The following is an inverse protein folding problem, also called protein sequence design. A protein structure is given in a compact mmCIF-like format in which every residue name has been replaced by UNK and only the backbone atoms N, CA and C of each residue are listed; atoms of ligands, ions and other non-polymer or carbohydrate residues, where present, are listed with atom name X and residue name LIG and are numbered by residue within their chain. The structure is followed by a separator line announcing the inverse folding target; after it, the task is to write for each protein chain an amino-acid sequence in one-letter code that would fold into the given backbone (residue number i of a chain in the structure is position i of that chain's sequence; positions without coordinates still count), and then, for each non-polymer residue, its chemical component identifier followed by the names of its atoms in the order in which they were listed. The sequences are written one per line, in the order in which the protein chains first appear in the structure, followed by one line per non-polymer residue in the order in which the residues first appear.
data_IF_928274620947
#
_entry.id   IF_928274620947
#
_cell.length_a   1.000
_cell.length_b   1.000
_cell.length_c   1.000
_cell.angle_alpha   90.00
_cell.angle_beta   90.00
_cell.angle_gamma   90.00
#
_symmetry.space_group_name_H-M   'P 1'
#
loop_
_entity.id
_entity.type
_entity.pdbx_description
1 polymer ?
#
# COMPACT_ATOMS: atom_id res chain seq x y z
N UNK A 1 10.49 3.16 20.90
CA UNK A 1 10.51 2.93 22.81
C UNK A 1 10.19 1.37 23.31
N UNK A 2 9.61 0.56 22.72
CA UNK A 2 9.88 -0.65 22.95
C UNK A 2 11.12 -1.62 22.96
N UNK A 3 12.19 -1.43 22.45
CA UNK A 3 13.28 -1.62 21.88
C UNK A 3 14.36 -1.49 23.19
N UNK A 4 13.98 -0.36 23.95
CA UNK A 4 14.62 -0.51 25.25
C UNK A 4 14.34 -0.90 26.35
N UNK A 5 13.50 -1.35 27.09
CA UNK A 5 13.18 -2.11 28.27
C UNK A 5 13.79 -3.62 27.58
N UNK A 6 15.32 -3.76 28.16
CA UNK A 6 15.56 -5.00 28.29
C UNK A 6 15.20 -5.63 30.09
N UNK A 7 14.19 -5.30 30.16
CA UNK A 7 13.65 -6.03 31.15
C UNK A 7 12.96 -7.70 30.88
N UNK A 8 13.38 -8.58 31.24
CA UNK A 8 14.34 -10.11 30.77
C UNK A 8 12.52 -11.10 30.96
N UNK A 9 11.41 -10.22 30.32
CA UNK A 9 10.15 -11.16 31.12
C UNK A 9 9.11 -11.23 29.68
N UNK A 10 9.66 -10.46 28.45
CA UNK A 10 8.67 -10.57 27.23
C UNK A 10 9.65 -10.58 26.18
N UNK A 11 9.78 -11.47 25.24
CA UNK A 11 10.03 -11.63 23.64
C UNK A 11 9.21 -10.51 23.25
N UNK A 12 9.77 -9.38 22.70
CA UNK A 12 9.05 -8.77 21.46
C UNK A 12 9.42 -8.80 20.14
N UNK A 13 8.31 -9.23 19.08
CA UNK A 13 8.94 -8.90 17.95
C UNK A 13 8.38 -8.15 16.86
N UNK A 14 8.86 -6.72 16.16
CA UNK A 14 8.41 -5.85 15.59
C UNK A 14 8.76 -6.17 13.64
N UNK A 15 7.70 -6.38 13.16
CA UNK A 15 7.79 -6.43 11.78
C UNK A 15 7.16 -4.98 11.17
N UNK A 16 8.38 -4.61 10.56
CA UNK A 16 7.95 -3.12 9.59
C UNK A 16 7.77 -3.59 8.09
N UNK A 17 6.39 -3.78 7.62
CA UNK A 17 6.18 -4.04 6.71
C UNK A 17 5.68 -2.71 5.39
N UNK A 18 6.82 -2.92 4.31
CA UNK A 18 6.11 -2.19 3.46
C UNK A 18 4.71 -2.04 3.00
N UNK A 19 4.02 -1.54 1.80
CA UNK A 19 2.89 -1.00 1.48
C UNK A 19 2.07 -2.63 1.67
N UNK A 20 0.61 -3.10 2.66
CA UNK A 20 0.28 -4.10 2.56
C UNK A 20 -0.48 -4.01 1.54
N UNK A 21 -1.11 -5.20 0.74
CA UNK A 21 -1.97 -5.06 -0.14
C UNK A 21 -2.96 -6.55 0.33
N UNK A 22 -4.07 -6.44 -0.07
CA UNK A 22 -5.29 -7.26 -0.52
C UNK A 22 -6.77 -6.77 -0.73
N UNK A 23 -7.40 -7.30 -0.45
CA UNK A 23 -9.26 -7.10 -0.82
C UNK A 23 -9.68 -5.97 0.07
N UNK A 24 -9.36 -5.69 1.11
CA UNK A 24 -9.44 -4.38 1.96
C UNK A 24 -8.50 -3.44 1.95
N UNK A 25 -7.73 -3.49 1.25
CA UNK A 25 -6.25 -2.15 1.48
C UNK A 25 -6.65 -1.05 1.17
N UNK A 26 -5.89 0.40 1.66
CA UNK A 26 -6.49 1.50 2.09
C UNK A 26 -5.86 1.90 0.65
N UNK A 27 -4.66 1.22 -0.20
CA UNK A 27 -3.70 2.01 -1.32
C UNK A 27 -4.05 1.83 -1.98
N UNK A 28 -4.68 0.34 -2.68
CA UNK A 28 -5.40 0.10 -4.09
C UNK A 28 -6.47 0.54 -4.15
N UNK A 29 -7.51 0.14 -3.49
CA UNK A 29 -8.92 0.66 -3.29
C UNK A 29 -8.82 2.76 -3.39
N UNK A 30 -7.94 2.95 -2.58
CA UNK A 30 -7.84 4.41 -2.53
C UNK A 30 -7.48 5.38 -3.71
N UNK A 31 -6.51 4.68 -4.34
CA UNK A 31 -6.24 5.43 -5.60
C UNK A 31 -6.91 5.25 -7.02
N UNK A 32 -7.64 3.60 -6.86
CA UNK A 32 -8.45 3.22 -7.84
C UNK A 32 -9.89 4.17 -7.51
N UNK A 33 -9.82 4.48 -5.98
CA UNK A 33 -11.33 5.44 -6.14
C UNK A 33 -11.00 6.69 -6.61
N UNK A 34 -9.46 7.24 -6.72
CA UNK A 34 -9.59 9.15 -6.77
C UNK A 34 -9.50 9.12 -8.24
N UNK A 35 -8.79 7.96 -8.94
CA UNK A 35 -8.62 7.73 -10.56
C UNK A 35 -9.95 7.97 -11.00
N UNK A 36 -10.87 7.53 -10.20
CA UNK A 36 -12.85 7.09 -11.20
C UNK A 36 -13.00 9.15 -10.85
N UNK A 37 -12.52 9.52 -10.44
CA UNK A 37 -13.16 11.18 -10.54
C UNK A 37 -12.59 11.98 -11.01
N UNK A 38 -10.88 11.73 -11.02
CA UNK A 38 -9.55 13.05 -11.28
C UNK A 38 -9.32 12.70 -12.80
N UNK A 39 -9.52 13.25 -13.93
CA UNK A 39 -9.13 12.72 -15.26
C UNK A 39 -7.41 13.20 -15.52
N UNK A 40 -7.03 14.07 -14.49
CA UNK A 40 -5.81 14.95 -15.22
C UNK A 40 -5.19 15.04 -13.20
N UNK A 41 -4.55 13.45 -13.36
CA UNK A 41 -3.79 12.97 -12.02
C UNK A 41 -2.35 13.36 -11.81
N UNK A 42 -2.00 14.42 -10.92
CA UNK A 42 -1.05 15.11 -10.56
C UNK A 42 -0.57 14.36 -9.55
N UNK A 43 0.91 13.77 -9.94
CA UNK A 43 1.52 12.44 -9.26
C UNK A 43 2.63 12.84 -8.18
N UNK A 44 2.58 12.95 -7.17
CA UNK A 44 3.87 13.40 -6.56
C UNK A 44 4.87 12.52 -6.38
N UNK A 45 6.32 12.59 -6.48
CA UNK A 45 6.95 11.48 -6.15
C UNK A 45 7.17 10.58 -6.60
N UNK A 46 7.02 10.63 -7.85
CA UNK A 46 6.66 9.45 -8.88
C UNK A 46 8.23 8.52 -8.82
N UNK A 47 8.79 8.61 -8.44
CA UNK A 47 10.11 7.82 -8.60
C UNK A 47 10.31 7.04 -7.13
N UNK A 48 9.40 7.54 -6.03
CA UNK A 48 9.67 6.39 -4.95
C UNK A 48 9.50 4.84 -4.95
N UNK A 49 10.45 4.17 -4.18
CA UNK A 49 10.09 2.61 -4.58
C UNK A 49 9.27 2.28 -3.45
N UNK A 50 8.43 1.65 -3.70
CA UNK A 50 7.76 0.13 -2.96
C UNK A 50 7.80 -1.18 -3.30
N UNK A 51 8.05 -1.78 -2.09
CA UNK A 51 7.59 -3.44 -2.38
C UNK A 51 6.74 -4.04 -1.61
N UNK A 52 5.33 -3.79 -2.49
CA UNK A 52 4.11 -4.13 -1.95
C UNK A 52 4.28 -5.51 -1.16
N UNK A 53 4.13 -5.85 -0.12
CA UNK A 53 3.44 -7.12 0.71
C UNK A 53 2.03 -7.60 0.64
N UNK A 54 1.45 -8.91 0.04
CA UNK A 54 0.50 -9.35 0.84
C UNK A 54 -0.10 -9.55 1.82
N UNK A 55 -0.90 -9.71 2.11
CA UNK A 55 -1.28 -9.48 3.77
C UNK A 55 -1.32 -10.53 3.85
N UNK A 56 -1.75 -12.02 3.57
CA UNK A 56 -1.36 -13.19 3.71
C UNK A 56 -0.17 -13.83 4.22
N UNK A 57 0.75 -12.87 3.19
CA UNK A 57 2.32 -13.48 2.92
C UNK A 57 2.90 -12.88 4.50
N UNK A 58 2.48 -11.42 4.78
CA UNK A 58 3.03 -10.73 6.18
C UNK A 58 2.03 -11.53 7.56
N UNK A 59 0.97 -12.27 7.44
CA UNK A 59 0.15 -13.27 8.35
C UNK A 59 1.68 -13.98 8.58
N UNK A 60 1.58 -14.90 7.40
CA UNK A 60 2.01 -16.01 7.55
C UNK A 60 3.56 -16.02 8.27
N UNK A 61 4.15 -14.68 8.08
CA UNK A 61 5.08 -14.13 9.51
C UNK A 61 5.33 -14.39 10.50
N UNK A 62 4.16 -13.55 11.02
CA UNK A 62 3.40 -12.98 12.24
C UNK A 62 2.59 -14.86 12.72
N UNK A 63 2.47 -15.75 12.49
CA UNK A 63 2.14 -16.53 12.95
C UNK A 63 3.35 -17.43 12.97
N UNK A 64 4.05 -17.24 12.33
CA UNK A 64 5.53 -18.35 12.47
C UNK A 64 6.03 -17.83 13.95
N UNK A 65 5.98 -16.44 13.67
CA UNK A 65 6.84 -15.80 15.11
C UNK A 65 6.37 -16.04 16.19
N UNK A 66 4.91 -16.91 16.31
CA UNK A 66 4.50 -16.28 17.02
C UNK A 66 4.42 -18.22 17.80
N UNK A 67 4.90 -18.93 16.74
CA UNK A 67 4.87 -20.80 17.09
C UNK A 67 6.17 -20.95 17.28
N UNK A 68 7.01 -20.16 16.68
CA UNK A 68 8.45 -21.33 16.97
C UNK A 68 9.52 -20.07 17.52
N UNK A 69 9.29 -18.53 18.02
CA UNK A 69 9.86 -17.70 18.47
C UNK A 69 11.12 -17.89 17.32
N UNK A 70 11.31 -17.63 16.10
CA UNK A 70 12.23 -17.74 15.32
C UNK A 70 12.68 -16.26 14.99
N UNK A 71 11.60 -15.36 15.58
CA UNK A 71 11.76 -13.64 15.22
C UNK A 71 11.96 -12.84 16.54
N UNK A 72 11.94 -13.89 17.45
CA UNK A 72 11.89 -13.11 19.35
C UNK A 72 13.48 -12.03 19.23
N UNK A 73 12.87 -10.72 19.67
CA UNK A 73 14.04 -9.85 19.95
C UNK A 73 14.01 -8.99 18.59
N UNK A 74 13.79 -9.14 17.75
CA UNK A 74 13.98 -8.76 16.45
C UNK A 74 13.27 -7.68 15.55
N UNK A 75 13.99 -6.98 14.77
CA UNK A 75 13.06 -5.78 14.33
C UNK A 75 13.62 -6.63 12.90
N UNK A 76 11.91 -7.03 12.00
CA UNK A 76 12.45 -7.63 10.32
C UNK A 76 11.43 -6.58 9.76
N UNK A 77 12.33 -6.24 8.63
CA UNK A 77 11.44 -5.44 7.66
C UNK A 77 10.81 -6.89 6.67
N UNK A 78 9.72 -6.06 6.15
CA UNK A 78 9.01 -7.41 5.44
C UNK A 78 8.07 -6.65 4.41
N UNK A 79 8.81 -7.22 3.14
CA UNK A 79 8.55 -6.79 2.18
C UNK A 79 7.81 -8.08 0.57
N UNK A 80 7.85 -7.46 -0.32
CA UNK A 80 6.92 -8.19 -1.27
C UNK A 80 8.37 -8.85 -2.16
N UNK A 81 7.42 -9.33 -3.52
CA UNK A 81 8.85 -10.44 -4.54
C UNK A 81 9.97 -9.20 -5.26
N UNK A 82 8.86 -8.10 -5.54
CA UNK A 82 9.54 -7.05 -6.35
C UNK A 82 8.80 -5.53 -6.05
N UNK A 83 10.04 -4.70 -6.39
CA UNK A 83 9.82 -3.21 -6.12
C UNK A 83 9.55 -2.32 -7.59
N UNK A 84 8.40 -1.68 -7.52
CA UNK A 84 7.85 -1.01 -8.24
C UNK A 84 7.96 0.98 -7.75
N UNK A 85 7.96 1.63 -8.63
CA UNK A 85 7.90 2.77 -8.53
C UNK A 85 6.29 3.37 -7.57
N UNK A 86 6.39 4.11 -7.47
CA UNK A 86 5.12 5.01 -7.18
C UNK A 86 4.25 4.87 -8.48
N UNK A 87 4.64 5.77 -9.60
CA UNK A 87 4.43 5.62 -11.09
C UNK A 87 3.46 4.54 -11.47
N UNK A 88 4.81 3.11 -11.50
CA UNK A 88 4.88 1.79 -11.86
C UNK A 88 2.76 1.65 -10.86
N UNK A 89 3.08 1.78 -9.72
CA UNK A 89 1.84 1.35 -9.08
C UNK A 89 0.69 2.12 -9.67
N UNK A 90 0.48 3.21 -10.05
CA UNK A 90 -0.54 4.11 -10.32
C UNK A 90 -1.22 3.48 -11.72
N UNK A 91 0.23 3.49 -13.32
CA UNK A 91 -0.15 2.84 -14.26
C UNK A 91 -0.57 1.41 -13.51
N UNK A 92 -0.05 0.53 -12.85
CA UNK A 92 -0.68 -0.54 -12.77
C UNK A 92 -2.14 -0.50 -12.80
N UNK A 93 -2.74 0.31 -11.71
CA UNK A 93 -4.08 0.41 -11.40
C UNK A 93 -5.35 0.87 -12.86
N UNK A 94 -4.47 1.56 -13.27
CA UNK A 94 -5.29 2.30 -14.45
C UNK A 94 -5.29 1.59 -15.37
N UNK A 95 -4.47 0.04 -15.63
CA UNK A 95 -4.39 -1.03 -16.27
C UNK A 95 -5.52 -1.99 -15.83
N UNK A 96 -5.32 -2.68 -14.78
CA UNK A 96 -6.03 -3.08 -13.90
C UNK A 96 -7.64 -3.06 -14.29
N UNK A 97 -7.86 -1.26 -13.89
CA UNK A 97 -9.25 -0.97 -13.88
C UNK A 97 -9.73 -0.54 -15.42
N UNK A 98 -8.81 -0.54 -16.03
CA UNK A 98 -8.90 -0.18 -17.54
C UNK A 98 -9.76 1.58 -17.51
N UNK A 99 -9.18 2.18 -16.55
CA UNK A 99 -9.35 3.45 -16.58
C UNK A 99 -8.23 4.02 -17.32
N UNK A 100 -8.65 5.00 -18.28
CA UNK A 100 -7.86 5.90 -18.74
C UNK A 100 -8.17 7.64 -18.44
N UNK A 101 -6.15 8.03 -17.77
CA UNK A 101 -6.05 9.13 -17.12
C UNK A 101 -5.06 9.44 -17.32
N UNK A 102 -4.57 11.03 -17.49
CA UNK A 102 -3.84 11.48 -17.61
C UNK A 102 -2.63 11.98 -16.21
N UNK A 103 -1.60 10.76 -16.19
CA UNK A 103 -0.97 11.01 -15.27
C UNK A 103 0.10 12.23 -15.15
N UNK A 104 0.41 13.18 -14.08
CA UNK A 104 1.23 14.46 -14.60
C UNK A 104 2.50 14.22 -13.40
N UNK A 105 3.59 13.68 -13.84
CA UNK A 105 4.56 13.73 -12.89
C UNK A 105 4.69 15.07 -12.09
N UNK A 106 5.40 15.18 -10.99
CA UNK A 106 5.36 16.38 -10.42
C UNK A 106 6.72 16.09 -9.63
N UNK A 107 7.25 17.55 -10.05
CA UNK A 107 8.70 18.02 -9.62
C UNK A 107 8.64 17.80 -8.05
N UNK A 108 9.55 17.90 -7.07
CA UNK A 108 9.57 18.54 -5.58
C UNK A 108 8.93 19.84 -5.03
N UNK A 109 9.36 20.60 -6.04
CA UNK A 109 8.74 21.89 -5.35
C UNK A 109 6.79 21.90 -5.41
N UNK A 110 6.33 21.37 -7.04
CA UNK A 110 4.82 21.38 -7.20
C UNK A 110 4.66 20.18 -6.30
N UNK A 111 5.07 19.28 -5.58
CA UNK A 111 4.55 18.35 -4.86
C UNK A 111 4.41 18.75 -3.78
N UNK A 112 4.81 19.54 -3.16
CA UNK A 112 4.75 20.42 -1.83
C UNK A 112 3.58 21.40 -2.05
N UNK A 113 3.28 22.20 -3.01
CA UNK A 113 2.42 22.70 -3.43
C UNK A 113 1.16 22.32 -3.44
N UNK A 114 1.46 20.89 -4.46
CA UNK A 114 0.06 20.26 -4.08
C UNK A 114 -0.59 19.97 -2.99
N UNK A 115 0.49 19.07 -2.24
CA UNK A 115 0.03 18.40 -0.63
C UNK A 115 -0.64 20.00 0.41
N UNK A 116 -0.49 20.89 0.28
CA UNK A 116 -0.69 21.83 1.22
C UNK A 116 -2.26 22.44 0.25
N UNK A 117 -1.91 22.11 -0.63
CA UNK A 117 -3.81 22.56 -1.66
C UNK A 117 -4.90 21.89 -1.23
N UNK A 118 -4.45 20.04 -1.37
CA UNK A 118 -5.20 19.33 -0.97
C UNK A 118 -5.50 18.72 0.34
N UNK A 119 -4.26 19.44 1.71
CA UNK A 119 -4.79 19.31 2.83
C UNK A 119 -6.05 20.32 3.30
N UNK A 120 -6.30 21.48 2.30
CA UNK A 120 -6.74 22.51 2.52
C UNK A 120 -8.47 22.57 1.81
N UNK A 121 -8.18 21.43 0.47
CA UNK A 121 -9.68 21.80 -0.58
C UNK A 121 -10.35 20.84 -0.39
N UNK A 122 -9.59 19.75 -0.52
CA UNK A 122 -10.34 17.92 0.03
C UNK A 122 -10.20 17.80 1.14
N UNK A 123 -11.69 17.48 1.08
CA UNK A 123 -12.23 16.87 2.41
C UNK A 123 -12.08 15.72 2.78
N UNK A 124 -11.31 15.12 4.04
CA UNK A 124 -11.23 13.59 3.84
C UNK A 124 -9.44 13.09 4.06
N UNK A 125 -8.57 13.86 4.48
CA UNK A 125 -6.75 13.55 4.34
C UNK A 125 -6.77 12.95 3.47
N UNK A 126 -6.96 13.13 2.27
CA UNK A 126 -6.28 11.62 1.10
C UNK A 126 -5.37 11.75 0.56
N UNK A 127 -4.69 13.40 1.06
CA UNK A 127 -2.98 13.81 0.37
C UNK A 127 -2.72 14.68 1.74
N UNK A 128 -2.16 14.42 3.22
CA UNK A 128 -1.16 15.47 3.78
C UNK A 128 0.55 15.33 3.22
N UNK A 129 0.49 16.58 4.25
CA UNK A 129 2.10 16.83 4.16
C UNK A 129 2.82 15.29 4.94
N UNK A 130 2.03 15.32 5.81
CA UNK A 130 2.73 13.68 6.34
C UNK A 130 2.66 13.08 5.41
N UNK A 131 1.72 12.60 4.72
CA UNK A 131 2.11 11.64 3.46
C UNK A 131 3.26 11.66 2.22
N UNK A 132 3.39 12.92 2.04
CA UNK A 132 3.89 13.34 1.12
C UNK A 132 5.58 13.19 1.90
N UNK A 133 6.02 13.45 2.68
CA UNK A 133 7.41 12.90 3.93
C UNK A 133 7.62 11.36 3.90
N UNK A 134 6.48 10.81 3.86
CA UNK A 134 6.26 9.56 3.96
C UNK A 134 6.73 8.81 2.67
N UNK A 135 6.31 9.31 1.46
CA UNK A 135 6.36 9.14 -0.26
C UNK A 135 7.76 9.46 -0.26
N UNK A 136 8.20 10.20 0.51
CA UNK A 136 9.88 10.73 0.07
C UNK A 136 11.08 10.10 0.30
N UNK A 137 10.50 8.86 1.47
CA UNK A 137 11.22 7.50 1.78
C UNK A 137 10.97 6.18 0.70
N UNK A 138 12.13 5.99 0.50
CA UNK A 138 11.72 4.51 -0.53
C UNK A 138 12.01 3.35 0.56
N UNK A 139 10.45 3.09 0.52
CA UNK A 139 10.07 2.05 1.61
C UNK A 139 10.55 0.63 0.56
N UNK A 140 11.26 0.23 0.35
CA UNK A 140 12.38 -1.20 -0.30
C UNK A 140 13.50 -1.18 1.00
N UNK A 141 13.29 -2.96 0.73
CA UNK A 141 14.68 -3.34 2.04
C UNK A 141 15.21 -4.66 1.11
N UNK A 142 16.75 -3.90 1.00
CA UNK A 142 17.85 -5.23 0.83
C UNK A 142 17.07 -6.69 1.71
N UNK A 143 17.49 -6.41 2.99
CA UNK A 143 17.49 -7.57 3.96
C UNK A 143 16.07 -7.55 4.77
N UNK A 144 15.80 -8.40 5.16
CA UNK A 144 14.21 -8.64 5.50
C UNK A 144 13.67 -9.99 4.90
N UNK A 145 12.94 -10.01 5.65
CA UNK A 145 11.58 -11.49 4.54
C UNK A 145 10.64 -10.54 3.83
N UNK A 146 10.76 -12.12 3.14
CA UNK A 146 10.03 -11.62 1.49
C UNK A 146 9.05 -12.46 1.42
N UNK A 147 7.99 -11.70 1.29
CA UNK A 147 6.96 -12.44 0.72
C UNK A 147 6.64 -12.98 -0.98
N UNK A 148 5.96 -13.88 -1.06
CA UNK A 148 5.98 -14.67 -2.58
C UNK A 148 5.27 -14.02 -3.34
N UNK A 149 3.92 -13.33 -2.88
CA UNK A 149 2.84 -13.38 -4.13
C UNK A 149 2.80 -11.79 -4.34
N UNK A 150 2.83 -11.67 -5.71
CA UNK A 150 2.53 -10.31 -6.08
C UNK A 150 1.52 -9.59 -6.38
N UNK A 151 1.76 -8.55 -6.93
CA UNK A 151 0.85 -7.65 -7.07
C UNK A 151 -0.32 -7.94 -8.18
N UNK A 152 0.40 -8.34 -9.13
CA UNK A 152 -0.16 -9.23 -10.52
C UNK A 152 -0.81 -10.40 -10.17
N UNK A 153 -0.55 -10.81 -9.44
CA UNK A 153 -1.68 -12.06 -8.64
C UNK A 153 -3.02 -12.10 -8.10
N UNK A 154 -2.99 -10.86 -7.33
CA UNK A 154 -4.12 -10.52 -6.55
C UNK A 154 -4.59 -9.64 -6.90
N UNK A 155 -4.13 -8.45 -6.82
CA UNK A 155 -5.00 -7.04 -7.20
C UNK A 155 -6.09 -7.11 -8.22
N UNK A 156 -5.92 -7.85 -9.30
CA UNK A 156 -6.74 -8.18 -10.55
C UNK A 156 -7.92 -8.66 -10.12
N UNK A 157 -7.75 -9.57 -8.95
CA UNK A 157 -9.09 -10.26 -8.48
C UNK A 157 -10.25 -9.07 -7.78
N UNK A 158 -9.56 -8.15 -7.07
CA UNK A 158 -10.59 -7.54 -6.28
C UNK A 158 -10.76 -6.31 -7.19
N UNK A 159 -9.69 -5.57 -7.95
CA UNK A 159 -10.00 -4.29 -8.26
C UNK A 159 -10.93 -4.11 -9.44
N UNK A 160 -10.76 -5.39 -10.73
CA UNK A 160 -11.47 -5.11 -11.94
C UNK A 160 -12.64 -5.50 -11.74
N UNK A 161 -12.98 -6.38 -10.38
CA UNK A 161 -14.73 -6.38 -10.05
C UNK A 161 -15.17 -5.12 -10.60
N UNK A 162 -15.82 -4.72 -11.33
CA UNK A 162 -17.05 -3.96 -11.09
C UNK A 162 -17.93 -4.25 -10.50
N UNK A 163 -18.00 -3.67 -8.91
CA UNK A 163 -19.01 -3.94 -8.01
C UNK A 163 -20.17 -3.67 -8.82
N UNK A 164 -20.76 -4.19 -9.28
CA UNK A 164 -22.23 -4.17 -9.76
C UNK A 164 -22.86 -4.28 -8.49
N UNK A 165 -23.27 -3.33 -7.82
CA UNK A 165 -24.05 -3.29 -7.04
C UNK A 165 -25.15 -4.47 -6.76
N UNK A 166 -25.63 -4.33 -7.62
CA UNK A 166 -26.60 -5.58 -8.43
C UNK A 166 -26.31 -7.25 -8.03
N UNK A 167 -24.95 -7.13 -8.57
CA UNK A 167 -24.77 -8.60 -7.97
C UNK A 167 -24.75 -9.14 -6.58
N UNK A 168 -24.00 -8.13 -5.75
CA UNK A 168 -24.11 -8.24 -4.17
C UNK A 168 -25.64 -7.86 -3.73
N UNK A 169 -26.24 -7.37 -4.20
CA UNK A 169 -28.23 -7.45 -3.81
C UNK A 169 -28.88 -8.92 -3.94
N UNK A 170 -28.51 -9.25 -5.94
CA UNK A 170 -28.35 -10.56 -6.42
C UNK A 170 -28.12 -11.17 -4.80
N UNK A 171 -26.84 -11.90 -4.43
CA UNK A 171 -26.16 -12.37 -3.58
C UNK A 171 -27.00 -13.05 -2.54
N UNK A 172 -27.07 -11.55 -1.95
CA UNK A 172 -28.56 -11.45 -0.78
C UNK A 172 -29.81 -11.57 -0.89
N UNK A 173 -30.00 -11.38 -1.82
CA UNK A 173 -31.28 -12.06 -2.48
C UNK A 173 -31.78 -13.42 -2.37
N UNK A 174 -30.91 -14.40 -2.27
CA UNK A 174 -30.87 -15.63 -2.70
C UNK A 174 -31.38 -16.26 -3.85
N UNK A 175 -31.05 -15.10 -4.83
CA UNK A 175 -31.37 -15.46 -6.23
C UNK A 175 -30.07 -15.64 -7.22
#
# INVERSE_FOLDING_TARGET
YISSNNDSKFNTVVFRPSIVFGERDSFFNRFNRLLKYIPIFPLACPKSLFSPIYVKDLTNFVVESILTSKYDNQINNVTGPKNYTFLELIKFILKVTNTKRIIVPLNYTLSYLQAFGFTYLVPGNIFTLDNLKSLQRDNVSSDGLKGNTSIEEVVPSYLSKKSNKLDTYRKKAGR
#
